data_IF_626350859900
#
_entry.id   IF_626350859900
#
_cell.length_a   1.000
_cell.length_b   1.000
_cell.length_c   1.000
_cell.angle_alpha   90.00
_cell.angle_beta   90.00
_cell.angle_gamma   90.00
#
_symmetry.space_group_name_H-M   'P 1'
#
loop_
_entity.id
_entity.type
_entity.pdbx_description
1 polymer ?
#
# COMPACT_ATOMS: atom_id res chain seq x y z
N UNK A 1 15.06 11.17 22.65
CA UNK A 1 16.03 10.25 21.40
C UNK A 1 15.99 9.29 20.87
N UNK A 2 16.49 9.29 20.06
CA UNK A 2 16.30 8.39 19.30
C UNK A 2 15.07 8.10 17.98
N UNK A 3 15.26 8.79 17.04
CA UNK A 3 15.03 8.48 15.70
C UNK A 3 16.36 8.46 14.63
N UNK A 4 16.68 7.71 14.27
CA UNK A 4 17.71 7.54 13.68
C UNK A 4 17.15 7.90 12.14
N UNK A 5 17.71 9.21 11.87
CA UNK A 5 17.86 9.70 10.57
C UNK A 5 18.10 8.56 9.98
N UNK A 6 17.57 7.90 9.15
CA UNK A 6 17.22 6.69 8.10
C UNK A 6 18.26 7.37 6.93
N UNK A 7 19.59 6.98 7.18
CA UNK A 7 20.73 7.51 6.38
C UNK A 7 19.90 7.29 4.70
N UNK A 8 19.37 6.60 4.19
CA UNK A 8 18.61 6.27 2.98
C UNK A 8 17.87 7.85 2.33
N UNK A 9 17.59 8.66 3.50
CA UNK A 9 17.01 9.99 2.96
C UNK A 9 17.76 11.15 3.85
N UNK A 10 18.84 10.74 3.42
CA UNK A 10 20.34 12.03 3.74
C UNK A 10 20.54 12.88 2.42
N UNK A 11 19.88 12.28 1.95
CA UNK A 11 20.29 12.99 0.52
C UNK A 11 19.58 13.47 -0.33
N UNK A 12 18.71 14.05 -1.21
CA UNK A 12 17.72 13.85 -2.31
C UNK A 12 18.55 14.95 -3.72
N UNK A 13 18.05 14.63 -4.92
CA UNK A 13 18.11 15.45 -6.21
C UNK A 13 16.96 16.03 -6.21
N UNK A 14 17.25 17.51 -7.09
CA UNK A 14 16.19 18.19 -6.93
C UNK A 14 16.52 18.77 -8.03
N UNK A 15 15.14 19.25 -8.87
CA UNK A 15 15.05 19.51 -10.70
C UNK A 15 15.01 20.81 -10.87
N UNK A 16 14.81 21.44 -12.01
CA UNK A 16 14.73 23.00 -12.00
C UNK A 16 13.34 22.90 -12.45
N UNK A 17 12.43 23.38 -12.15
CA UNK A 17 10.82 23.93 -12.19
C UNK A 17 10.54 24.40 -13.58
N UNK A 18 11.51 24.09 -14.61
CA UNK A 18 11.11 24.60 -16.21
C UNK A 18 10.19 23.78 -17.03
N UNK A 19 9.25 23.12 -16.53
CA UNK A 19 8.87 22.26 -16.90
C UNK A 19 8.98 21.02 -17.93
N UNK A 20 10.01 20.57 -17.79
CA UNK A 20 10.63 19.43 -18.55
C UNK A 20 10.45 18.23 -17.80
N UNK A 21 10.34 17.19 -18.23
CA UNK A 21 10.34 15.62 -17.51
C UNK A 21 11.96 15.95 -17.05
N UNK A 22 12.14 15.40 -16.02
CA UNK A 22 13.33 14.52 -15.58
C UNK A 22 13.36 13.19 -15.44
N UNK A 23 13.75 12.58 -15.94
CA UNK A 23 13.61 11.27 -16.10
C UNK A 23 14.70 9.90 -15.81
N UNK A 24 14.02 9.06 -15.06
CA UNK A 24 15.47 7.80 -14.36
C UNK A 24 15.10 7.01 -15.18
N UNK A 25 16.30 6.25 -16.30
CA UNK A 25 15.79 5.18 -16.82
C UNK A 25 16.27 4.01 -16.47
N UNK A 26 14.98 2.89 -15.47
CA UNK A 26 15.71 1.75 -14.61
C UNK A 26 15.41 0.65 -15.34
N UNK A 27 17.00 -0.09 -15.22
CA UNK A 27 17.16 -2.01 -15.37
C UNK A 27 16.23 -2.36 -15.62
N UNK A 28 15.11 -3.57 -15.94
CA UNK A 28 14.29 -4.26 -16.36
C UNK A 28 14.67 -5.23 -16.90
N UNK A 29 14.02 -6.86 -16.25
CA UNK A 29 13.88 -7.85 -17.35
C UNK A 29 12.66 -7.47 -17.25
N UNK A 30 12.67 -7.93 -18.88
CA UNK A 30 11.15 -7.93 -19.95
C UNK A 30 9.99 -8.66 -19.33
N UNK A 31 8.68 -8.75 -19.62
CA UNK A 31 7.71 -9.54 -18.90
C UNK A 31 8.18 -9.97 -16.95
N UNK A 32 8.35 -8.96 -16.12
CA UNK A 32 9.22 -9.37 -15.32
C UNK A 32 8.15 -8.05 -13.98
N UNK A 33 7.58 -8.59 -12.92
CA UNK A 33 6.74 -7.59 -12.57
C UNK A 33 8.02 -7.34 -11.48
N UNK A 34 7.74 -5.60 -10.63
CA UNK A 34 8.43 -4.84 -10.15
C UNK A 34 7.46 -4.08 -8.97
N UNK A 35 7.81 -3.87 -7.59
CA UNK A 35 7.73 -2.64 -6.98
C UNK A 35 8.36 -1.75 -6.88
N UNK A 36 8.06 -0.46 -7.59
CA UNK A 36 8.45 0.30 -7.95
C UNK A 36 7.72 1.22 -6.25
N UNK A 37 9.08 2.45 -5.99
CA UNK A 37 8.71 2.71 -4.94
C UNK A 37 9.55 4.55 -4.98
N UNK A 38 9.08 5.52 -4.76
CA UNK A 38 9.60 6.67 -4.89
C UNK A 38 9.40 7.51 -3.96
N UNK A 39 10.17 7.74 -3.01
CA UNK A 39 10.26 8.74 -1.41
C UNK A 39 11.09 9.84 -1.59
N UNK A 40 10.30 10.76 -0.64
CA UNK A 40 10.40 12.63 -0.78
C UNK A 40 10.34 12.89 0.67
N UNK A 41 11.18 13.07 1.01
CA UNK A 41 11.87 13.74 2.53
C UNK A 41 12.02 14.96 1.79
N UNK A 42 11.44 16.56 2.18
CA UNK A 42 11.65 17.78 1.86
C UNK A 42 12.58 18.55 3.01
N UNK A 43 12.10 18.01 4.12
CA UNK A 43 13.40 18.71 4.77
C UNK A 43 13.86 20.14 4.63
N UNK A 44 13.17 20.93 3.64
CA UNK A 44 13.37 22.17 3.89
C UNK A 44 14.92 22.44 2.56
N UNK A 45 15.20 21.76 2.03
CA UNK A 45 16.52 21.84 1.39
C UNK A 45 16.78 23.13 0.59
N UNK A 46 15.80 23.57 0.02
CA UNK A 46 16.02 24.96 -0.67
C UNK A 46 15.86 25.86 -0.43
N UNK A 47 15.61 25.61 1.47
CA UNK A 47 14.89 26.79 2.04
C UNK A 47 14.11 27.88 2.10
N UNK A 48 13.12 27.41 1.16
CA UNK A 48 11.98 28.20 0.35
C UNK A 48 10.28 28.11 1.28
N UNK A 49 10.35 28.80 1.76
CA UNK A 49 8.61 28.76 2.55
C UNK A 49 7.62 28.52 1.67
N UNK A 50 7.19 27.87 0.49
CA UNK A 50 6.27 27.23 -0.04
C UNK A 50 7.02 25.64 -0.29
N UNK A 51 5.83 24.76 0.24
CA UNK A 51 5.97 23.32 -0.04
C UNK A 51 6.08 23.07 -1.39
N UNK A 52 6.74 22.03 -1.73
CA UNK A 52 6.39 21.64 -3.33
C UNK A 52 5.30 21.11 -3.78
N UNK A 53 4.91 21.11 -4.86
CA UNK A 53 3.84 19.94 -5.80
C UNK A 53 4.19 20.15 -7.07
N UNK A 54 4.16 18.89 -7.46
CA UNK A 54 4.82 18.44 -8.71
C UNK A 54 4.13 16.76 -8.55
N UNK A 55 4.58 15.94 -10.28
CA UNK A 55 3.84 15.11 -10.69
C UNK A 55 5.09 14.39 -10.76
N UNK A 56 4.88 12.77 -10.45
CA UNK A 56 5.25 11.67 -10.92
C UNK A 56 5.16 11.54 -12.07
N UNK A 57 5.67 10.36 -12.94
CA UNK A 57 5.23 9.85 -14.45
C UNK A 57 5.76 8.31 -14.20
N UNK A 58 5.16 7.48 -15.05
CA UNK A 58 5.96 6.20 -15.13
C UNK A 58 5.89 6.32 -16.74
N UNK A 59 7.23 6.36 -17.43
CA UNK A 59 6.91 6.79 -18.95
C UNK A 59 6.07 8.34 -19.07
N UNK A 60 5.12 7.86 -20.10
CA UNK A 60 4.39 9.09 -20.38
C UNK A 60 2.75 9.20 -19.72
N UNK A 61 3.21 8.37 -18.95
CA UNK A 61 1.79 8.00 -17.83
C UNK A 61 1.72 8.56 -16.02
N UNK A 62 0.79 9.56 -16.00
CA UNK A 62 0.93 10.24 -14.94
C UNK A 62 0.64 9.12 -13.42
N UNK A 63 1.37 8.67 -12.58
CA UNK A 63 1.41 8.21 -11.74
C UNK A 63 0.83 8.34 -10.72
N UNK A 64 1.17 9.57 -10.30
CA UNK A 64 0.63 10.07 -8.58
C UNK A 64 1.40 11.72 -8.60
N UNK A 65 0.26 12.83 -8.27
CA UNK A 65 0.73 13.90 -7.62
C UNK A 65 1.75 13.54 -6.53
N UNK A 66 2.96 14.27 -6.15
CA UNK A 66 3.57 14.69 -5.03
C UNK A 66 3.22 15.87 -4.23
N UNK A 67 2.40 15.45 -3.11
CA UNK A 67 2.62 17.04 -2.76
C UNK A 67 2.78 16.98 -0.89
N UNK A 68 3.74 17.93 -0.86
CA UNK A 68 4.34 18.02 0.33
C UNK A 68 3.53 19.14 1.08
N UNK A 69 3.06 18.77 2.72
CA UNK A 69 2.50 19.77 3.69
C UNK A 69 3.13 19.98 5.09
N UNK A 70 4.30 19.31 5.06
CA UNK A 70 4.91 19.14 6.33
C UNK A 70 6.77 19.04 5.82
N UNK A 71 7.43 19.42 5.87
CA UNK A 71 9.04 19.46 5.72
C UNK A 71 9.19 18.20 6.24
N UNK A 72 8.79 17.88 7.44
CA UNK A 72 9.52 16.36 8.37
C UNK A 72 8.67 15.42 8.18
N UNK A 73 8.00 15.53 7.35
CA UNK A 73 7.17 13.95 6.83
C UNK A 73 7.67 13.30 5.20
N UNK A 74 7.81 12.12 5.57
CA UNK A 74 8.06 11.33 4.17
C UNK A 74 6.90 11.15 3.09
N UNK A 75 7.07 11.30 1.83
CA UNK A 75 5.71 11.23 1.01
C UNK A 75 6.53 9.30 0.32
N UNK A 76 5.74 8.64 0.34
CA UNK A 76 5.77 7.78 -0.62
C UNK A 76 5.15 7.31 -1.61
N UNK A 77 5.21 7.33 -2.48
CA UNK A 77 4.11 6.06 -3.24
C UNK A 77 5.10 4.87 -3.92
N UNK A 78 3.84 4.04 -4.56
CA UNK A 78 4.45 3.07 -4.54
C UNK A 78 3.86 2.45 -5.78
N UNK A 79 3.82 1.54 -6.85
CA UNK A 79 3.29 1.24 -7.98
C UNK A 79 3.72 -0.44 -7.92
N UNK A 80 3.17 -1.05 -8.89
CA UNK A 80 3.54 -2.54 -9.33
C UNK A 80 3.25 -2.85 -10.69
N UNK A 81 4.34 -2.84 -11.44
CA UNK A 81 4.26 -2.82 -13.22
C UNK A 81 4.53 -4.03 -13.42
N UNK A 82 4.20 -4.24 -14.47
CA UNK A 82 4.85 -5.54 -15.91
C UNK A 82 5.50 -5.02 -16.52
N UNK A 83 6.89 -5.35 -16.60
CA UNK A 83 7.68 -4.60 -17.60
C UNK A 83 7.30 -5.14 -19.01
N UNK A 84 7.20 -4.04 -19.62
CA UNK A 84 6.86 -4.53 -21.36
C UNK A 84 8.05 -4.27 -22.08
N UNK A 85 9.06 -4.01 -21.50
CA UNK A 85 10.65 -3.39 -22.25
C UNK A 85 12.17 -3.65 -21.14
N UNK A 86 13.24 -3.41 -21.77
CA UNK A 86 14.02 -3.68 -20.86
C UNK A 86 14.39 -2.77 -19.68
N UNK A 87 13.67 -1.14 -19.74
CA UNK A 87 13.69 -0.12 -19.16
C UNK A 87 11.99 -0.22 -18.62
N UNK A 88 12.31 0.73 -17.60
CA UNK A 88 11.04 1.71 -16.74
C UNK A 88 11.77 3.15 -17.20
N UNK A 89 11.17 3.94 -17.06
CA UNK A 89 10.93 5.22 -16.70
C UNK A 89 10.17 5.97 -15.83
N UNK A 90 11.23 6.47 -14.63
CA UNK A 90 10.12 7.45 -13.48
C UNK A 90 10.53 8.38 -13.87
N UNK A 91 9.44 9.50 -14.33
CA UNK A 91 10.27 11.10 -14.60
C UNK A 91 9.15 12.17 -13.60
N UNK A 92 9.96 12.90 -13.01
CA UNK A 92 9.26 14.49 -12.13
C UNK A 92 9.03 15.67 -13.41
N UNK A 93 8.19 15.51 -12.94
CA UNK A 93 7.38 17.18 -13.91
C UNK A 93 6.47 17.64 -13.22
N UNK A 94 6.18 19.09 -14.07
CA UNK A 94 4.70 20.06 -13.54
C UNK A 94 4.68 20.01 -12.23
N UNK A 95 6.06 21.19 -11.93
CA UNK A 95 5.95 21.77 -10.67
C UNK A 95 4.73 22.79 -10.54
N UNK A 96 4.10 22.33 -9.77
CA UNK A 96 2.71 23.77 -9.74
C UNK A 96 3.57 24.71 -8.90
N UNK A 97 4.25 24.08 -7.37
CA UNK A 97 5.36 24.97 -6.22
C UNK A 97 6.03 24.22 -6.02
N UNK A 98 7.56 25.33 -5.83
CA UNK A 98 8.42 24.85 -5.48
C UNK A 98 9.38 24.15 -6.40
N UNK A 99 10.08 23.54 -5.88
CA UNK A 99 11.22 22.55 -6.90
C UNK A 99 10.58 20.56 -6.86
N UNK A 100 10.68 20.24 -8.37
CA UNK A 100 10.96 18.90 -8.35
C UNK A 100 11.72 18.49 -7.37
N UNK A 101 11.64 17.20 -6.64
CA UNK A 101 12.91 16.11 -6.04
C UNK A 101 12.73 15.39 -5.71
N UNK A 102 13.63 14.05 -5.21
CA UNK A 102 13.13 12.55 -4.81
C UNK A 102 14.84 12.15 -4.13
N UNK A 103 14.46 11.78 -2.78
CA UNK A 103 15.22 11.37 -1.62
C UNK A 103 15.67 9.35 -2.51
N UNK A 104 14.86 8.91 -2.66
CA UNK A 104 15.21 7.68 -3.00
C UNK A 104 14.04 7.18 -4.33
N UNK A 105 15.06 6.48 -5.19
CA UNK A 105 14.30 5.45 -6.27
C UNK A 105 14.43 3.99 -5.89
N UNK A 106 13.58 3.27 -5.44
CA UNK A 106 13.82 1.83 -5.01
C UNK A 106 12.97 1.25 -6.25
N UNK A 107 13.81 -0.48 -6.61
CA UNK A 107 13.14 -1.36 -7.64
C UNK A 107 13.14 -2.72 -7.02
N UNK A 108 12.73 -3.23 -6.66
CA UNK A 108 12.05 -4.51 -6.15
C UNK A 108 11.65 -5.78 -7.12
N UNK A 109 12.55 -6.68 -7.44
CA UNK A 109 11.44 -7.68 -8.19
C UNK A 109 10.34 -8.58 -7.97
N UNK A 110 9.56 -8.63 -8.10
CA UNK A 110 8.57 -9.48 -7.28
C UNK A 110 8.27 -10.89 -8.08
N UNK A 111 8.24 -11.82 -7.46
CA UNK A 111 8.49 -13.19 -7.53
C UNK A 111 7.23 -14.19 -8.23
N UNK A 112 6.61 -14.81 -8.66
CA UNK A 112 5.60 -15.43 -8.63
C UNK A 112 4.48 -14.95 -9.21
N UNK A 113 3.43 -15.01 -8.74
CA UNK A 113 2.04 -14.47 -8.81
C UNK A 113 1.60 -13.35 -8.56
N UNK A 114 2.52 -12.84 -7.99
CA UNK A 114 2.44 -11.51 -6.70
C UNK A 114 1.85 -10.66 -7.71
N UNK A 115 0.55 -9.97 -7.21
CA UNK A 115 -0.17 -8.72 -8.09
C UNK A 115 -0.22 -9.48 -9.51
N UNK A 116 -0.81 -10.21 -9.78
CA UNK A 116 -1.05 -10.81 -10.90
C UNK A 116 -2.11 -10.46 -11.39
N UNK A 117 -2.58 -9.92 -12.60
CA UNK A 117 -4.23 -9.08 -12.98
C UNK A 117 -4.05 -9.18 -14.48
N UNK A 118 -5.19 -9.56 -15.24
CA UNK A 118 -5.34 -9.78 -15.94
C UNK A 118 -5.34 -8.24 -17.12
N UNK A 119 -5.04 -7.09 -16.45
CA UNK A 119 -5.28 -5.57 -16.67
C UNK A 119 -3.82 -5.28 -17.10
N UNK A 120 -2.64 -5.86 -16.18
CA UNK A 120 -1.14 -5.10 -16.57
C UNK A 120 -0.46 -5.13 -17.60
N UNK A 121 -1.31 -5.62 -18.71
CA UNK A 121 -0.57 -4.81 -20.12
C UNK A 121 -1.45 -3.65 -20.59
N UNK A 122 -2.20 -2.97 -19.94
CA UNK A 122 -2.81 -1.91 -20.25
C UNK A 122 -2.91 -1.25 -19.14
N UNK A 123 -2.67 -1.23 -18.03
CA UNK A 123 -2.76 -0.77 -16.99
C UNK A 123 -0.88 -0.96 -15.80
N UNK A 124 -1.30 -0.46 -14.68
CA UNK A 124 -0.40 -0.17 -13.44
C UNK A 124 -1.07 -0.58 -12.46
N UNK A 125 -0.35 -0.97 -11.27
CA UNK A 125 -1.43 -0.22 -9.83
C UNK A 125 -0.78 0.39 -8.97
N UNK A 126 -1.43 1.18 -8.45
CA UNK A 126 -0.32 2.56 -8.02
C UNK A 126 -1.42 2.32 -6.14
N UNK A 127 -0.23 2.48 -5.36
CA UNK A 127 -0.62 1.95 -3.89
C UNK A 127 -1.87 3.04 -3.45
N UNK A 128 -3.10 2.76 -3.05
CA UNK A 128 -3.49 3.38 -2.25
C UNK A 128 -3.82 3.62 -0.82
N UNK A 129 -3.49 2.24 -0.56
CA UNK A 129 -3.69 2.21 1.03
C UNK A 129 -2.67 0.66 1.59
N UNK A 130 -1.80 0.16 2.46
CA UNK A 130 -1.00 -0.73 2.58
C UNK A 130 -1.01 -0.92 4.23
N UNK A 131 -1.54 -1.65 4.88
CA UNK A 131 -2.30 -1.43 6.30
C UNK A 131 -1.91 -2.48 7.33
N UNK A 132 -0.61 -2.60 8.47
CA UNK A 132 -1.20 -3.96 9.31
C UNK A 132 -1.90 -3.33 10.41
N UNK A 133 -3.22 -3.95 10.95
CA UNK A 133 -3.95 -4.05 11.82
C UNK A 133 -3.36 -4.45 13.43
N UNK A 134 -3.86 -3.66 14.30
CA UNK A 134 -3.32 -4.12 15.53
C UNK A 134 -1.68 -4.22 16.01
N UNK A 135 -1.09 -3.50 14.86
CA UNK A 135 0.94 -3.59 15.04
C UNK A 135 1.06 -2.75 16.44
N UNK A 136 1.87 -3.50 16.76
CA UNK A 136 2.71 -3.08 18.17
C UNK A 136 3.36 -1.86 18.43
N UNK A 137 3.19 -0.82 17.45
CA UNK A 137 4.51 0.13 17.34
C UNK A 137 3.52 1.03 16.14
N UNK A 138 4.50 2.27 16.13
CA UNK A 138 3.93 3.48 14.62
C UNK A 138 5.01 2.71 13.80
N UNK A 139 6.03 2.00 13.95
CA UNK A 139 7.25 1.49 13.31
C UNK A 139 6.16 0.80 11.94
N UNK A 140 6.81 0.93 10.46
CA UNK A 140 6.24 -0.24 9.74
C UNK A 140 7.17 -1.51 9.88
N UNK A 141 6.03 -2.98 9.26
CA UNK A 141 6.66 -3.92 9.03
C UNK A 141 7.21 -3.52 7.38
N UNK A 142 8.70 -3.78 7.15
CA UNK A 142 9.43 -4.02 6.07
C UNK A 142 10.15 -5.10 6.07
N UNK A 143 10.98 -5.55 4.74
CA UNK A 143 12.30 -5.92 4.94
C UNK A 143 13.33 -6.07 6.18
N UNK A 144 13.48 -6.78 6.94
CA UNK A 144 13.59 -8.40 6.38
C UNK A 144 12.75 -9.00 6.68
N UNK A 145 11.52 -8.37 6.80
CA UNK A 145 9.97 -9.81 7.48
C UNK A 145 9.27 -9.68 6.06
N UNK A 146 9.42 -8.77 5.58
CA UNK A 146 8.76 -8.66 4.05
C UNK A 146 10.11 -9.31 3.26
N UNK A 147 9.97 -10.00 2.61
CA UNK A 147 10.95 -10.60 1.29
C UNK A 147 11.09 -9.78 0.27
N UNK A 148 9.74 -9.38 -0.38
CA UNK A 148 9.33 -8.04 -1.10
C UNK A 148 9.75 -7.00 -0.42
N UNK A 149 10.10 -6.55 0.60
CA UNK A 149 10.50 -4.69 1.05
C UNK A 149 9.14 -4.05 0.92
N UNK A 150 7.84 -5.01 0.72
CA UNK A 150 6.80 -3.49 0.83
C UNK A 150 6.53 -3.06 1.95
N UNK A 151 5.95 -1.84 2.18
CA UNK A 151 5.88 -1.12 3.74
C UNK A 151 4.56 -1.26 3.49
N UNK A 152 4.20 -2.06 4.75
CA UNK A 152 3.21 -2.31 5.49
C UNK A 152 2.84 -1.24 6.84
N UNK A 153 2.20 -0.43 7.06
CA UNK A 153 1.99 0.75 7.65
C UNK A 153 1.06 0.33 8.75
N UNK A 154 1.56 0.46 9.75
CA UNK A 154 0.60 0.36 11.35
C UNK A 154 -0.64 1.33 11.26
N UNK A 155 -1.50 0.50 11.75
CA UNK A 155 -3.01 1.64 12.17
C UNK A 155 -2.78 2.32 13.41
N UNK A 156 -1.80 2.34 13.50
CA UNK A 156 -1.46 3.31 14.75
C UNK A 156 -0.94 4.79 14.13
N UNK A 157 -0.90 4.94 13.02
CA UNK A 157 -0.13 6.06 12.24
C UNK A 157 -1.46 6.81 11.87
N UNK A 158 -1.90 7.82 13.02
CA UNK A 158 -3.32 8.66 11.89
C UNK A 158 -2.77 10.02 11.39
N UNK A 159 -3.31 10.29 10.39
CA UNK A 159 -3.68 11.18 9.41
C UNK A 159 -5.10 11.42 9.39
N UNK A 160 -5.02 13.27 8.86
CA UNK A 160 -6.37 13.34 8.75
C UNK A 160 -7.55 12.75 7.64
N UNK A 161 -8.40 12.24 8.07
CA UNK A 161 -9.68 11.47 7.33
C UNK A 161 -8.53 10.12 6.65
N UNK A 162 -7.70 8.97 7.56
CA UNK A 162 -7.42 7.83 7.39
C UNK A 162 -7.42 7.09 8.58
N UNK A 163 -7.54 6.29 8.60
CA UNK A 163 -8.36 4.95 9.74
C UNK A 163 -8.59 5.76 11.01
N UNK A 164 -9.99 6.60 10.16
CA UNK A 164 -10.99 6.88 11.59
C UNK A 164 -11.97 6.17 11.84
N UNK A 165 -12.83 6.50 12.79
CA UNK A 165 -14.03 6.18 13.32
C UNK A 165 -13.91 4.72 13.73
N UNK A 166 -13.26 4.22 14.42
CA UNK A 166 -12.55 2.79 14.90
C UNK A 166 -13.98 2.86 15.84
N UNK A 167 -14.95 1.54 15.64
CA UNK A 167 -15.61 0.80 16.16
C UNK A 167 -15.51 1.02 17.89
N UNK A 168 -15.86 1.43 18.42
CA UNK A 168 -16.05 1.00 20.36
C UNK A 168 -16.19 -0.65 20.10
N UNK A 169 -15.40 -1.07 21.34
CA UNK A 169 -15.13 -2.33 21.64
C UNK A 169 -14.19 -3.12 20.84
N UNK A 170 -13.12 -2.44 19.75
CA UNK A 170 -12.15 -2.80 18.85
C UNK A 170 -11.15 -3.27 19.85
N UNK A 171 -10.55 -3.77 19.82
CA UNK A 171 -9.06 -4.72 20.86
C UNK A 171 -8.14 -4.84 19.64
N UNK A 172 -6.56 -4.65 20.13
CA UNK A 172 -5.51 -5.50 19.67
C UNK A 172 -4.92 -7.03 20.21
N UNK A 173 -4.93 -7.81 19.18
CA UNK A 173 -4.74 -8.88 19.74
C UNK A 173 -3.40 -9.89 18.64
N UNK A 174 -2.47 -10.39 19.65
CA UNK A 174 -1.30 -10.34 18.81
C UNK A 174 -0.74 -11.78 19.31
N UNK A 175 -0.09 -12.78 18.21
CA UNK A 175 0.84 -13.64 18.34
C UNK A 175 1.93 -13.99 18.42
N UNK A 176 2.40 -14.59 19.37
CA UNK A 176 4.49 -14.83 18.80
C UNK A 176 4.42 -16.67 17.95
N UNK A 177 3.16 -17.08 17.63
CA UNK A 177 3.40 -18.52 17.26
C UNK A 177 3.27 -18.14 15.82
N UNK A 178 3.83 -19.13 14.25
CA UNK A 178 4.29 -18.65 13.42
C UNK A 178 2.76 -18.93 12.45
N UNK A 179 2.51 -18.12 11.81
CA UNK A 179 1.16 -18.13 10.66
C UNK A 179 1.71 -18.26 9.59
N UNK A 180 1.04 -19.43 8.93
CA UNK A 180 1.41 -19.93 8.16
C UNK A 180 0.73 -18.55 6.87
N UNK A 181 1.79 -18.53 5.95
CA UNK A 181 1.68 -17.04 4.85
C UNK A 181 1.68 -17.35 3.49
N UNK A 182 1.91 -18.48 2.95
CA UNK A 182 2.16 -19.17 1.72
C UNK A 182 1.01 -19.59 0.55
N UNK A 183 0.16 -17.97 0.74
CA UNK A 183 -0.75 -17.97 -0.23
C UNK A 183 -0.66 -17.41 -1.72
N UNK A 184 -0.94 -16.62 -2.38
CA UNK A 184 -0.93 -16.06 -3.93
C UNK A 184 -0.31 -14.29 -3.53
N UNK A 185 -0.50 -13.40 -2.42
CA UNK A 185 -0.02 -12.47 -2.31
C UNK A 185 1.16 -12.17 -0.97
N UNK A 186 1.30 -13.74 -0.33
CA UNK A 186 2.03 -13.66 0.03
C UNK A 186 2.14 -12.82 1.86
N UNK A 187 1.24 -11.75 2.20
CA UNK A 187 1.70 -11.16 3.07
C UNK A 187 2.63 -11.75 4.63
N UNK A 188 3.44 -11.04 4.69
CA UNK A 188 4.81 -11.14 5.51
C UNK A 188 3.85 -11.86 7.17
N UNK A 189 4.10 -13.05 7.55
CA UNK A 189 4.14 -13.42 8.83
C UNK A 189 3.90 -12.63 10.20
N UNK A 190 5.04 -11.60 9.95
CA UNK A 190 5.21 -10.42 11.00
C UNK A 190 3.71 -9.39 10.98
N UNK A 191 3.07 -9.46 9.83
CA UNK A 191 1.90 -8.99 9.91
C UNK A 191 0.92 -9.63 9.91
N UNK A 192 0.76 -10.56 9.83
CA UNK A 192 -0.44 -11.55 9.78
C UNK A 192 -0.19 -12.23 11.91
N UNK A 193 0.61 -12.04 12.08
CA UNK A 193 0.68 -12.15 13.88
C UNK A 193 -0.05 -11.35 14.67
N UNK A 194 -0.37 -10.43 13.94
CA UNK A 194 -1.42 -9.13 15.10
C UNK A 194 -2.55 -8.80 14.20
N UNK A 195 -3.69 -8.40 14.57
CA UNK A 195 -5.12 -8.47 14.27
C UNK A 195 -5.96 -7.25 15.42
N UNK A 196 -6.47 -6.55 14.78
CA UNK A 196 -7.79 -6.17 15.77
C UNK A 196 -9.02 -6.64 15.58
N UNK A 197 -9.63 -6.52 16.49
CA UNK A 197 -11.02 -7.49 17.00
C UNK A 197 -11.73 -6.93 17.68
N UNK A 198 -13.34 -6.85 16.99
CA UNK A 198 -14.53 -5.99 17.13
C UNK A 198 -15.33 -7.18 18.14
N UNK A 199 -14.69 -6.40 19.29
CA UNK A 199 -15.53 -7.24 20.44
C UNK A 199 -16.92 -7.22 21.12
N UNK A 200 -17.18 -6.03 20.22
CA UNK A 200 -18.88 -6.12 20.28
C UNK A 200 -19.75 -6.20 18.63
N UNK A 201 -18.94 -6.97 18.20
CA UNK A 201 -19.46 -7.73 16.80
C UNK A 201 -18.96 -6.80 15.62
N UNK A 202 -18.74 -5.85 15.67
CA UNK A 202 -18.27 -4.87 14.87
C UNK A 202 -16.80 -4.16 14.74
N UNK A 203 -16.16 -4.01 13.33
CA UNK A 203 -14.82 -3.38 13.40
C UNK A 203 -15.60 -2.27 11.97
N UNK A 204 -14.99 -0.78 12.76
CA UNK A 204 -15.67 0.48 11.44
C UNK A 204 -13.94 1.13 11.39
N UNK A 205 -13.94 1.12 10.15
CA UNK A 205 -13.15 2.33 9.39
C UNK A 205 -13.45 3.63 8.24
N UNK A 206 -12.90 4.59 8.74
CA UNK A 206 -13.01 5.53 7.16
C UNK A 206 -11.65 5.74 6.35
N UNK A 207 -11.25 6.26 5.49
CA UNK A 207 -10.13 6.23 4.96
C UNK A 207 -10.46 7.26 3.77
N UNK A 208 -9.66 8.16 3.81
CA UNK A 208 -9.18 8.81 2.15
C UNK A 208 -8.52 7.82 1.07
N UNK A 209 -9.09 7.42 0.23
CA UNK A 209 -8.56 6.82 -0.96
C UNK A 209 -7.65 7.72 -1.98
N UNK A 210 -6.43 8.05 -1.82
CA UNK A 210 -5.70 9.22 -2.62
C UNK A 210 -5.77 8.11 -4.48
N UNK A 211 -6.03 9.11 -5.31
CA UNK A 211 -6.26 8.39 -6.34
C UNK A 211 -8.25 7.93 -6.34
N UNK A 212 -9.06 7.57 -6.27
CA UNK A 212 -10.09 7.36 -6.27
C UNK A 212 -11.07 8.93 -5.95
N UNK A 213 -12.47 8.72 -6.93
CA UNK A 213 -12.71 7.53 -7.38
C UNK A 213 -12.48 6.89 -8.44
N UNK A 214 -12.54 5.23 -8.62
CA UNK A 214 -11.76 4.49 -9.87
C UNK A 214 -12.17 3.14 -9.43
N UNK A 215 -11.45 2.51 -10.74
CA UNK A 215 -11.28 0.52 -10.21
C UNK A 215 -9.89 0.41 -9.49
N UNK A 216 -9.91 -0.58 -8.49
CA UNK A 216 -9.30 -0.97 -7.66
C UNK A 216 -8.57 -2.23 -7.58
N UNK A 217 -7.67 -2.80 -7.07
CA UNK A 217 -7.77 -4.33 -6.58
C UNK A 217 -7.23 -3.89 -5.28
N UNK A 218 -8.54 -4.74 -4.56
CA UNK A 218 -8.51 -4.74 -3.17
C UNK A 218 -8.64 -6.18 -2.15
N UNK A 219 -7.44 -5.93 -1.41
CA UNK A 219 -7.29 -7.58 -0.49
C UNK A 219 -7.22 -7.31 0.80
N UNK A 220 -8.20 -7.96 1.46
CA UNK A 220 -8.57 -7.98 2.75
C UNK A 220 -7.47 -9.35 3.66
N UNK A 221 -6.97 -9.67 4.49
CA UNK A 221 -5.92 -10.71 4.96
C UNK A 221 -6.74 -10.68 6.37
N UNK A 222 -6.79 -11.86 6.82
CA UNK A 222 -7.55 -12.83 7.61
C UNK A 222 -6.49 -13.57 8.50
N UNK A 223 -6.53 -13.90 9.89
CA UNK A 223 -6.17 -15.18 10.16
C UNK A 223 -6.58 -15.17 11.56
N UNK A 224 -6.99 -16.95 12.36
CA UNK A 224 -7.24 -16.82 13.86
C UNK A 224 -6.14 -16.99 13.96
N UNK A 225 -5.93 -15.60 15.49
CA UNK A 225 -4.57 -16.02 16.25
C UNK A 225 -4.88 -15.46 17.54
N UNK A 226 -6.35 -15.80 17.92
CA UNK A 226 -6.62 -16.10 19.14
C UNK A 226 -6.77 -17.62 19.73
N UNK A 227 -6.23 -17.89 20.79
CA UNK A 227 -6.46 -19.18 21.31
C UNK A 227 -7.64 -19.17 22.08
N UNK A 228 -8.64 -20.12 21.89
CA UNK A 228 -9.95 -20.60 22.29
C UNK A 228 -9.59 -22.50 22.88
N UNK A 229 -10.56 -22.14 24.18
CA UNK A 229 -10.13 -23.58 24.38
C UNK A 229 -11.74 -24.40 24.45
N UNK A 230 -12.59 -23.64 23.79
CA UNK A 230 -13.82 -24.11 23.29
C UNK A 230 -13.55 -23.79 21.49
N UNK A 231 -14.76 -24.98 20.64
CA UNK A 231 -14.44 -24.65 19.41
C UNK A 231 -15.36 -23.16 19.26
N UNK A 232 -15.12 -22.18 18.45
CA UNK A 232 -15.61 -20.93 18.16
C UNK A 232 -15.95 -20.69 17.39
N UNK A 233 -16.64 -19.93 16.45
CA UNK A 233 -16.61 -19.21 14.89
C UNK A 233 -16.67 -18.08 14.82
N UNK A 234 -15.90 -17.78 13.97
CA UNK A 234 -15.76 -16.53 13.31
C UNK A 234 -16.42 -15.82 12.00
N UNK A 235 -17.46 -15.52 12.04
CA UNK A 235 -18.15 -15.46 10.78
C UNK A 235 -18.82 -14.05 10.83
N UNK A 236 -18.59 -13.09 9.79
CA UNK A 236 -18.73 -11.71 9.20
C UNK A 236 -19.06 -10.88 8.26
N UNK A 237 -19.68 -10.02 7.97
CA UNK A 237 -20.01 -9.58 6.56
C UNK A 237 -19.07 -8.21 6.31
N UNK A 238 -18.69 -8.23 5.21
CA UNK A 238 -17.74 -6.48 5.08
C UNK A 238 -19.39 -5.98 4.37
N UNK A 239 -19.29 -4.64 5.09
CA UNK A 239 -20.77 -3.48 4.71
C UNK A 239 -19.55 -2.87 4.32
N UNK A 240 -19.88 -2.28 2.75
CA UNK A 240 -19.40 -0.77 2.25
C UNK A 240 -20.37 0.05 1.70
N UNK A 241 -20.28 1.05 2.39
CA UNK A 241 -22.13 1.63 1.87
C UNK A 241 -22.05 1.82 0.12
N UNK A 242 -23.24 2.01 -0.34
CA UNK A 242 -22.95 1.93 -1.91
C UNK A 242 -23.05 0.79 -2.46
N UNK A 243 -21.97 -0.12 -2.24
CA UNK A 243 -21.42 -1.28 -2.83
C UNK A 243 -22.15 -2.98 -1.71
N UNK A 244 -23.58 -2.80 -2.39
CA UNK A 244 -24.30 -4.18 -1.76
C UNK A 244 -23.47 -5.52 -2.49
N UNK A 245 -22.87 -5.62 -3.76
CA UNK A 245 -22.18 -6.98 -4.14
C UNK A 245 -21.23 -7.06 -3.61
N UNK A 246 -20.50 -5.93 -2.86
CA UNK A 246 -19.17 -6.30 -2.37
C UNK A 246 -19.52 -6.76 -1.13
N UNK A 247 -20.18 -6.67 -0.29
CA UNK A 247 -20.86 -6.93 0.92
C UNK A 247 -21.81 -8.41 0.97
N UNK A 248 -21.85 -9.37 0.16
CA UNK A 248 -22.78 -10.23 0.09
C UNK A 248 -21.95 -11.59 0.48
N UNK A 249 -20.85 -11.78 0.14
CA UNK A 249 -20.07 -12.78 1.08
C UNK A 249 -20.26 -12.58 2.45
N UNK A 250 -20.30 -13.92 3.10
CA UNK A 250 -20.00 -14.29 4.61
C UNK A 250 -18.26 -14.55 4.80
N UNK A 251 -17.91 -14.02 5.46
CA UNK A 251 -16.34 -14.40 6.11
C UNK A 251 -16.16 -15.07 6.69
N UNK A 252 -16.16 -16.38 6.76
CA UNK A 252 -15.61 -17.53 7.42
C UNK A 252 -14.60 -17.81 7.61
N UNK A 253 -13.46 -17.40 8.50
CA UNK A 253 -11.81 -17.15 8.89
C UNK A 253 -11.53 -18.76 9.05
N UNK A 254 -12.42 -19.66 9.82
CA UNK A 254 -12.47 -21.06 10.09
C UNK A 254 -12.43 -22.28 9.04
N UNK A 255 -13.64 -21.84 8.61
CA UNK A 255 -14.07 -22.61 6.89
C UNK A 255 -12.76 -22.88 6.06
N UNK A 256 -12.70 -20.66 5.59
CA UNK A 256 -11.93 -21.05 4.63
C UNK A 256 -10.09 -20.78 4.56
N UNK A 257 -9.54 -21.05 6.11
CA UNK A 257 -8.25 -21.36 6.59
C UNK A 257 -8.57 -22.79 7.04
N UNK A 258 -8.61 -23.85 6.93
CA UNK A 258 -9.10 -24.76 7.39
C UNK A 258 -7.13 -24.88 8.26
N UNK A 259 -7.73 -25.31 10.05
CA UNK A 259 -5.91 -25.33 10.55
C UNK A 259 -6.28 -23.91 11.39
N UNK A 260 -5.35 -23.67 12.59
CA UNK A 260 -5.10 -22.86 13.19
C UNK A 260 -3.83 -22.09 12.53
N UNK A 261 -4.08 -20.65 12.69
CA UNK A 261 -2.77 -20.11 12.37
C UNK A 261 -2.49 -20.12 10.77
N UNK A 262 -3.59 -19.74 10.25
CA UNK A 262 -3.17 -19.68 8.52
C UNK A 262 -3.81 -18.72 8.18
N UNK A 263 -3.54 -17.79 7.06
CA UNK A 263 -4.08 -16.76 5.97
C UNK A 263 -5.22 -17.35 5.62
N UNK A 264 -6.06 -16.59 5.82
CA UNK A 264 -7.59 -16.42 4.63
C UNK A 264 -7.44 -15.00 3.81
N UNK A 265 -7.39 -14.88 2.52
CA UNK A 265 -7.23 -13.75 1.78
C UNK A 265 -8.52 -13.52 0.67
N UNK A 266 -9.43 -13.15 0.79
CA UNK A 266 -10.70 -12.63 0.52
C UNK A 266 -10.31 -11.58 -0.51
N UNK A 267 -10.76 -10.94 -1.42
CA UNK A 267 -10.27 -9.95 -2.67
C UNK A 267 -11.20 -10.11 -3.56
N UNK A 268 -10.98 -8.18 -4.53
CA UNK A 268 -11.38 -8.50 -5.57
C UNK A 268 -10.07 -7.87 -6.61
N UNK A 269 -10.44 -8.30 -7.55
CA UNK A 269 -9.19 -7.92 -8.28
C UNK A 269 -9.59 -7.12 -9.31
N UNK A 270 -10.94 -6.32 -9.55
CA UNK A 270 -11.82 -5.28 -9.87
C UNK A 270 -12.51 -4.94 -9.13
N UNK A 271 -12.97 -3.68 -8.30
CA UNK A 271 -13.93 -3.02 -7.75
C UNK A 271 -13.64 -1.76 -7.94
N UNK A 272 -15.21 -1.23 -7.98
CA UNK A 272 -14.79 0.46 -8.04
C UNK A 272 -15.03 0.82 -6.80
N UNK A 273 -14.30 2.10 -6.26
CA UNK A 273 -13.86 2.63 -4.83
C UNK A 273 -14.66 4.02 -4.80
N UNK A 274 -15.20 4.59 -4.22
CA UNK A 274 -14.99 6.20 -3.40
C UNK A 274 -13.71 6.79 -3.30
N UNK A 275 -13.74 8.14 -3.33
CA UNK A 275 -12.73 8.74 -2.68
C UNK A 275 -12.27 8.68 -1.20
N UNK A 276 -13.86 8.43 -0.22
CA UNK A 276 -13.98 8.28 1.12
C UNK A 276 -14.42 6.92 1.06
N UNK A 277 -13.99 5.98 1.48
CA UNK A 277 -14.01 4.87 1.82
C UNK A 277 -14.34 4.67 3.41
N UNK A 278 -15.83 4.25 3.37
CA UNK A 278 -16.17 4.11 4.57
C UNK A 278 -16.63 2.30 4.45
N UNK A 279 -15.76 1.54 5.84
CA UNK A 279 -16.17 0.03 5.86
C UNK A 279 -16.52 -0.43 7.31
N UNK A 280 -17.25 -1.38 7.07
CA UNK A 280 -17.21 -2.19 8.38
C UNK A 280 -17.33 -3.24 8.32
N UNK A 281 -16.55 -4.19 9.14
CA UNK A 281 -17.16 -5.45 9.30
C UNK A 281 -18.01 -6.12 10.58
N UNK A 282 -19.53 -7.08 9.91
CA UNK A 282 -20.30 -7.36 11.37
C UNK A 282 -20.31 -8.90 11.36
N UNK A 283 -20.34 -8.99 12.71
CA UNK A 283 -20.57 -10.10 13.38
C UNK A 283 -22.14 -10.72 12.41
N UNK A 284 -22.49 -12.34 12.14
CA UNK A 284 -23.39 -12.41 11.79
C UNK A 284 -23.88 -13.49 13.22
N UNK A 285 -25.32 -13.84 13.03
CA UNK A 285 -25.93 -13.94 14.37
C UNK A 285 -25.45 -15.57 14.95
N UNK A 286 -24.78 -16.66 13.89
CA UNK A 286 -24.08 -17.73 14.01
C UNK A 286 -22.88 -17.72 14.16
N UNK A 287 -22.28 -16.34 14.12
CA UNK A 287 -21.10 -16.52 15.15
C UNK A 287 -20.80 -16.50 16.30
N UNK A 288 -20.00 -16.99 16.71
CA UNK A 288 -19.49 -16.48 18.20
C UNK A 288 -18.49 -15.50 18.75
N UNK A 289 -17.74 -15.26 17.90
CA UNK A 289 -16.63 -14.27 17.70
C UNK A 289 -17.09 -12.78 17.04
N UNK A 290 -16.55 -12.11 17.52
CA UNK A 290 -16.38 -10.72 16.38
C UNK A 290 -15.45 -11.15 15.36
N UNK A 291 -15.78 -9.80 14.24
CA UNK A 291 -14.89 -9.78 13.31
C UNK A 291 -13.42 -9.85 14.07
N UNK A 292 -12.50 -10.11 12.87
CA UNK A 292 -11.01 -10.28 13.44
C UNK A 292 -10.18 -9.42 12.03
N UNK A 293 -9.41 -8.56 11.98
CA UNK A 293 -8.89 -8.16 10.76
C UNK A 293 -6.80 -8.24 11.00
N UNK A 294 -6.26 -8.62 10.27
CA UNK A 294 -5.12 -8.62 10.62
C UNK A 294 -4.40 -7.12 9.57
N UNK A 295 -4.47 -7.43 7.80
CA UNK A 295 -4.20 -6.47 7.29
C UNK A 295 -5.43 -6.22 5.66
N UNK A 296 -4.82 -5.22 5.43
CA UNK A 296 -5.68 -5.03 3.40
C UNK A 296 -4.32 -4.17 2.66
N UNK A 297 -4.61 -4.24 1.90
CA UNK A 297 -4.12 -3.99 0.59
C UNK A 297 -4.81 -3.46 -0.11
N UNK A 298 -4.83 -1.93 -0.91
CA UNK A 298 -6.02 -1.38 -2.20
C UNK A 298 -4.52 -0.75 -2.90
N UNK A 299 -5.14 -1.12 -3.98
CA UNK A 299 -4.34 -0.52 -5.20
C UNK A 299 -5.38 0.26 -6.10
N UNK A 300 -5.00 1.35 -6.89
CA UNK A 300 -5.52 1.85 -8.11
C UNK A 300 -5.40 1.25 -9.60
N UNK A 301 -6.32 0.68 -10.49
CA UNK A 301 -5.48 0.89 -11.30
C UNK A 301 -5.61 2.68 -12.49
N UNK A 302 -3.67 2.15 -12.83
CA UNK A 302 -3.78 3.16 -13.75
C UNK A 302 -3.61 2.98 -15.00
N UNK A 303 -3.92 3.25 -16.18
CA UNK A 303 -4.21 3.19 -17.74
C UNK A 303 -3.17 3.56 -18.27
N UNK A 304 -2.41 2.88 -19.03
CA UNK A 304 -0.81 3.01 -19.12
C UNK A 304 -1.17 3.82 -20.66
N UNK A 305 -0.70 5.36 -20.73
CA UNK A 305 -0.52 6.16 -21.26
C UNK A 305 -0.08 5.80 -23.10
N UNK A 306 -0.18 5.36 -23.85
CA UNK A 306 0.89 5.20 -25.12
C UNK A 306 1.76 6.46 -25.31
N UNK A 307 3.21 6.82 -24.68
CA UNK A 307 3.74 7.92 -25.23
C UNK A 307 4.87 7.42 -26.45
N UNK A 308 5.00 8.55 -26.61
CA UNK A 308 6.10 8.97 -27.77
C UNK A 308 7.06 8.78 -26.91
N UNK A 309 8.40 7.58 -27.33
CA UNK A 309 9.83 7.73 -26.78
C UNK A 309 10.26 9.10 -26.17
N UNK A 310 10.27 9.17 -25.02
CA UNK A 310 10.65 10.58 -24.66
C UNK A 310 12.50 11.28 -25.02
N UNK A 311 12.23 12.26 -26.19
CA UNK A 311 14.05 12.45 -26.20
C UNK A 311 14.69 12.84 -25.38
N UNK A 312 15.80 11.63 -24.96
CA UNK A 312 16.56 11.41 -23.65
C UNK A 312 17.48 12.94 -23.42
N UNK A 313 16.93 13.47 -22.49
CA UNK A 313 18.00 14.00 -21.59
C UNK A 313 18.66 13.46 -20.56
N UNK A 314 18.77 11.97 -20.78
CA UNK A 314 19.23 11.13 -20.19
C UNK A 314 20.24 11.75 -18.91
N UNK A 315 19.97 12.04 -17.82
CA UNK A 315 20.67 12.43 -16.71
C UNK A 315 21.23 10.80 -15.80
N UNK A 316 22.05 9.98 -16.54
CA UNK A 316 23.07 9.00 -15.77
C UNK A 316 23.87 9.72 -15.01
N UNK A 317 23.82 9.27 -13.12
CA UNK A 317 24.70 9.32 -12.50
C UNK A 317 23.59 8.82 -11.36
N UNK A 318 24.46 8.15 -10.11
CA UNK A 318 24.58 7.00 -8.67
C UNK A 318 23.22 8.61 -8.42
N UNK A 319 22.11 7.77 -8.32
CA UNK A 319 21.48 7.72 -6.73
C UNK A 319 22.18 6.84 -6.28
N UNK A 320 22.08 6.21 -5.24
CA UNK A 320 22.05 4.79 -4.08
C UNK A 320 20.75 4.07 -4.46
N UNK A 321 20.82 3.82 -5.63
CA UNK A 321 19.96 2.32 -6.26
C UNK A 321 20.34 1.18 -4.98
N UNK A 322 19.79 1.51 -3.62
CA UNK A 322 20.24 0.08 -2.69
C UNK A 322 19.00 -1.18 -3.28
N UNK A 323 20.11 -1.69 -4.23
CA UNK A 323 19.23 -3.43 -4.17
C UNK A 323 19.11 -4.18 -3.37
#
# INVERSE_FOLDING_TARGET
>A
NTSSTDTQYATLRAFPSDGAKHCYALPVATRARYLLRATFLYAGFDGDDAFPEFDLYLGATRWSPVVVYDGARLVTREAVVLAQSSTVSVCLSNATTGRPFISTLELRPLNGSLYRTDAEARAFLALAARINFGAPSPDPVRYPDDPYDRIWESDMVRRANYLVDAAPGTVNVSTDKPVFVATSERPPEKVMQTAVVGTLGELTYRLNLNGFPGDGWAFSYFAEIEESVVPETRKFKLFIPGLPDVSKATVDVGENAPGKLRLYQPGYYNVSLPFVLSFAFRKTNDSSRGPILNAFEIYKYVEIEPGSPDIMNLFAADLMITC
#
